data_IF_024912925419
#
_entry.id   IF_024912925419
#
_cell.length_a   1.000
_cell.length_b   1.000
_cell.length_c   1.000
_cell.angle_alpha   90.00
_cell.angle_beta   90.00
_cell.angle_gamma   90.00
#
_symmetry.space_group_name_H-M   'P 1'
#
loop_
_entity.id
_entity.type
_entity.pdbx_description
1 polymer ?
#
# COMPACT_ATOMS: atom_id res chain seq x y z
N UNK A 1 6.82 -25.57 -4.50
CA UNK A 1 5.97 -25.63 -3.40
C UNK A 1 5.35 -24.33 -2.57
N UNK A 2 6.24 -23.16 -2.42
CA UNK A 2 5.63 -21.98 -1.96
C UNK A 2 4.84 -20.90 -2.81
N UNK A 3 5.55 -20.78 -4.11
CA UNK A 3 5.01 -20.22 -4.94
C UNK A 3 3.31 -20.53 -5.55
N UNK A 4 3.21 -21.59 -5.84
CA UNK A 4 2.25 -22.07 -6.26
C UNK A 4 1.08 -21.74 -5.42
N UNK A 5 1.27 -22.66 -3.92
CA UNK A 5 0.65 -21.78 -2.72
C UNK A 5 -0.23 -20.32 -2.76
N UNK A 6 0.88 -19.47 -2.88
CA UNK A 6 0.97 -18.18 -3.02
C UNK A 6 0.01 -17.87 -3.68
N UNK A 7 0.39 -18.14 -4.77
CA UNK A 7 -0.83 -17.88 -6.13
C UNK A 7 -2.23 -18.16 -5.70
N UNK A 8 -2.26 -19.29 -5.71
CA UNK A 8 -3.84 -19.84 -4.72
C UNK A 8 -4.51 -18.97 -3.79
N UNK A 9 -3.38 -18.88 -2.52
CA UNK A 9 -4.09 -17.90 -1.72
C UNK A 9 -4.60 -16.64 -2.31
N UNK A 10 -3.53 -15.83 -3.24
CA UNK A 10 -3.99 -14.60 -3.93
C UNK A 10 -5.35 -14.69 -4.50
N UNK A 11 -5.54 -15.59 -5.74
CA UNK A 11 -6.47 -15.94 -5.81
C UNK A 11 -7.82 -15.89 -4.93
N UNK A 12 -7.55 -16.86 -4.01
CA UNK A 12 -8.40 -16.79 -3.12
C UNK A 12 -8.78 -15.80 -2.56
N UNK A 13 -8.23 -14.51 -1.82
CA UNK A 13 -8.85 -13.24 -1.69
C UNK A 13 -8.82 -12.14 -2.49
N UNK A 14 -8.35 -12.33 -3.64
CA UNK A 14 -9.18 -11.74 -4.53
C UNK A 14 -10.47 -11.94 -5.22
N UNK A 15 -11.20 -13.52 -5.36
CA UNK A 15 -12.36 -13.79 -5.45
C UNK A 15 -13.27 -14.21 -4.08
N UNK A 16 -12.91 -13.67 -3.01
CA UNK A 16 -13.43 -12.79 -1.71
C UNK A 16 -13.73 -11.49 -2.02
N UNK A 17 -12.87 -10.77 -2.57
CA UNK A 17 -13.48 -9.44 -2.44
C UNK A 17 -14.42 -9.05 -3.76
N UNK A 18 -14.18 -10.20 -4.98
CA UNK A 18 -15.09 -10.06 -6.04
C UNK A 18 -16.64 -10.42 -5.40
N UNK A 19 -16.26 -11.25 -4.49
CA UNK A 19 -17.36 -12.24 -3.71
C UNK A 19 -18.19 -11.07 -2.84
N UNK A 20 -17.36 -10.58 -2.19
CA UNK A 20 -17.64 -9.23 -1.06
C UNK A 20 -18.57 -7.88 -2.36
N UNK A 21 -17.79 -7.57 -3.70
CA UNK A 21 -18.27 -6.83 -4.00
C UNK A 21 -19.78 -6.95 -5.02
N UNK A 22 -19.96 -8.47 -5.08
CA UNK A 22 -20.89 -8.80 -5.92
C UNK A 22 -22.18 -8.79 -4.75
N UNK A 23 -21.85 -9.06 -3.54
CA UNK A 23 -22.96 -9.01 -2.14
C UNK A 23 -22.98 -6.76 -2.19
N UNK A 24 -22.13 -5.95 -2.30
CA UNK A 24 -22.40 -4.70 -2.05
C UNK A 24 -22.85 -4.51 -3.68
N UNK A 25 -23.02 -5.20 -4.57
CA UNK A 25 -23.81 -4.98 -5.68
C UNK A 25 -25.41 -4.97 -5.34
N UNK A 26 -25.51 -6.19 -4.71
CA UNK A 26 -26.88 -6.86 -4.45
C UNK A 26 -27.64 -5.82 -3.08
N UNK A 27 -26.96 -5.99 -2.29
CA UNK A 27 -27.41 -5.31 -1.14
C UNK A 27 -27.68 -2.86 -0.88
N UNK A 28 -26.39 -2.82 -1.81
CA UNK A 28 -25.96 -1.57 -1.64
C UNK A 28 -26.03 -0.87 -3.17
N UNK A 29 -26.11 -1.75 -4.21
CA UNK A 29 -26.48 -1.12 -5.52
C UNK A 29 -25.21 -0.88 -6.01
N UNK A 30 -25.66 -0.95 -8.02
CA UNK A 30 -24.30 -0.40 -8.52
C UNK A 30 -23.21 0.06 -8.73
N UNK A 31 -23.66 1.57 -8.06
CA UNK A 31 -23.01 2.73 -8.00
C UNK A 31 -22.17 2.18 -6.81
N UNK A 32 -22.17 2.02 -5.51
CA UNK A 32 -21.64 1.62 -4.20
C UNK A 32 -20.68 0.31 -4.51
N UNK A 33 -21.37 -0.83 -5.22
CA UNK A 33 -20.03 -1.84 -6.04
C UNK A 33 -19.03 -1.24 -6.86
N UNK A 34 -19.20 -0.39 -7.75
CA UNK A 34 -18.03 0.17 -8.93
C UNK A 34 -17.50 0.92 -7.80
N UNK A 35 -18.03 1.67 -6.92
CA UNK A 35 -17.20 2.49 -5.80
C UNK A 35 -16.23 1.82 -5.09
N UNK A 36 -16.18 0.76 -4.35
CA UNK A 36 -16.03 -0.92 -3.66
C UNK A 36 -14.65 -1.55 -4.92
N UNK A 37 -14.92 -1.55 -6.03
CA UNK A 37 -14.46 -2.22 -7.11
C UNK A 37 -13.00 -1.62 -7.70
N UNK A 38 -13.28 -0.14 -7.67
CA UNK A 38 -12.75 1.01 -8.62
C UNK A 38 -11.33 1.28 -7.29
N UNK A 39 -12.12 1.15 -5.83
CA UNK A 39 -11.22 1.71 -4.23
C UNK A 39 -10.26 0.08 -4.58
N UNK A 40 -10.93 -0.86 -4.56
CA UNK A 40 -10.45 -1.88 -3.96
C UNK A 40 -9.20 -2.53 -5.03
N UNK A 41 -9.17 -1.49 -6.61
CA UNK A 41 -8.20 -1.84 -7.78
C UNK A 41 -7.14 -0.90 -7.26
N UNK A 42 -7.97 0.32 -6.88
CA UNK A 42 -6.59 1.36 -6.45
C UNK A 42 -6.00 1.27 -5.45
N UNK A 43 -6.32 0.68 -4.15
CA UNK A 43 -5.86 0.44 -3.00
C UNK A 43 -4.92 -1.05 -3.29
N UNK A 44 -5.24 -2.09 -4.34
CA UNK A 44 -4.47 -3.28 -4.31
C UNK A 44 -3.32 -3.03 -5.01
N UNK A 45 -3.43 -2.28 -6.02
CA UNK A 45 -2.14 -1.43 -6.67
C UNK A 45 -1.54 -0.97 -5.87
N UNK A 46 -1.91 0.17 -5.06
CA UNK A 46 -0.79 0.58 -4.38
C UNK A 46 -0.32 -0.01 -3.44
N UNK A 47 -0.77 -0.84 -2.87
CA UNK A 47 -0.10 -2.05 -2.10
C UNK A 47 1.15 -2.76 -2.76
N UNK A 48 1.26 -2.75 -3.75
CA UNK A 48 2.31 -3.76 -4.43
C UNK A 48 3.75 -2.65 -4.41
N UNK A 49 3.03 -1.15 -4.70
CA UNK A 49 4.10 -0.58 -4.70
C UNK A 49 4.89 -0.78 -2.71
N UNK A 50 4.28 -0.86 -2.10
CA UNK A 50 4.68 -1.13 -0.73
C UNK A 50 4.58 -2.23 -0.39
N UNK A 51 4.70 -3.38 -1.21
CA UNK A 51 5.51 -4.62 -1.14
C UNK A 51 7.01 -4.48 -1.78
N UNK A 52 7.58 -3.53 -2.68
CA UNK A 52 8.78 -3.23 -2.75
C UNK A 52 9.85 -2.56 -2.03
N UNK A 53 8.55 -1.59 -0.95
CA UNK A 53 9.80 -1.01 -0.42
C UNK A 53 10.00 -1.97 0.88
N UNK A 54 8.78 -2.66 1.53
CA UNK A 54 8.67 -4.29 2.44
C UNK A 54 10.12 -4.90 1.85
N UNK A 55 9.84 -5.38 0.56
CA UNK A 55 11.21 -6.05 0.38
C UNK A 55 12.76 -5.80 0.33
N UNK A 56 12.71 -4.58 0.41
CA UNK A 56 13.87 -3.67 0.32
C UNK A 56 14.63 -3.57 1.40
N UNK A 57 13.24 -3.41 2.38
CA UNK A 57 13.68 -3.18 4.08
C UNK A 57 14.06 -4.32 4.41
N UNK A 58 13.75 -5.66 4.45
CA UNK A 58 13.69 -6.87 4.79
C UNK A 58 15.32 -7.29 4.55
N UNK A 59 15.75 -6.81 2.94
CA UNK A 59 16.45 -7.43 2.22
C UNK A 59 17.96 -6.70 2.98
N UNK A 60 17.97 -5.30 2.94
CA UNK A 60 18.74 -4.21 3.72
C UNK A 60 18.87 -4.87 5.16
N UNK A 61 18.14 -5.30 6.39
CA UNK A 61 18.07 -5.93 7.27
C UNK A 61 18.61 -7.36 7.88
N UNK A 62 18.78 -8.32 6.49
CA UNK A 62 19.02 -9.72 6.64
C UNK A 62 18.26 -10.80 7.03
N UNK A 63 17.24 -10.35 6.99
CA UNK A 63 15.97 -10.86 7.45
C UNK A 63 15.28 -12.47 6.99
N UNK A 64 15.62 -13.38 8.09
CA UNK A 64 15.45 -15.20 7.80
C UNK A 64 13.64 -14.66 7.20
N UNK A 65 13.08 -15.99 6.54
CA UNK A 65 11.96 -16.22 6.08
C UNK A 65 11.08 -16.36 6.87
N UNK A 66 11.29 -17.07 8.27
CA UNK A 66 10.47 -16.83 9.60
C UNK A 66 10.21 -15.76 10.34
N UNK A 67 11.53 -14.73 10.14
CA UNK A 67 10.96 -13.29 10.15
C UNK A 67 10.66 -12.24 9.37
N UNK A 68 10.52 -12.67 8.41
CA UNK A 68 9.50 -11.61 7.49
C UNK A 68 7.97 -12.28 7.45
N UNK A 69 7.69 -13.46 7.56
CA UNK A 69 6.60 -13.75 8.26
C UNK A 69 5.85 -13.11 9.88
N UNK A 70 6.44 -12.91 10.70
CA UNK A 70 6.67 -12.69 11.72
C UNK A 70 6.03 -10.98 11.62
N UNK A 71 7.24 -10.38 10.62
CA UNK A 71 7.18 -8.86 10.40
C UNK A 71 6.12 -8.52 9.66
N UNK A 72 5.18 -9.27 8.74
CA UNK A 72 4.20 -9.11 8.15
C UNK A 72 3.00 -9.21 7.98
N UNK A 73 3.05 -9.81 9.32
CA UNK A 73 1.91 -9.96 9.96
C UNK A 73 1.41 -9.18 11.08
N UNK A 74 2.57 -8.40 11.98
CA UNK A 74 1.96 -7.26 12.20
C UNK A 74 1.86 -6.47 11.74
N UNK A 75 2.59 -5.82 10.34
CA UNK A 75 2.53 -5.03 9.33
C UNK A 75 1.05 -4.69 9.19
N UNK A 76 0.34 -6.12 9.13
CA UNK A 76 -0.77 -5.92 8.28
C UNK A 76 -1.64 -5.58 9.17
N UNK A 77 -1.69 -6.04 10.15
CA UNK A 77 -2.56 -5.21 11.78
C UNK A 77 -2.22 -4.52 12.00
N UNK A 78 -0.81 -3.48 11.76
CA UNK A 78 -0.82 -2.27 12.12
C UNK A 78 -1.29 -0.95 10.99
N UNK A 79 -0.70 -1.82 9.68
CA UNK A 79 -1.18 -1.25 8.28
C UNK A 79 -2.69 -0.81 8.63
N UNK A 80 -3.35 -1.89 8.62
CA UNK A 80 -5.22 -2.04 8.63
C UNK A 80 -5.70 -0.76 9.82
N UNK A 81 -4.99 -0.59 11.18
CA UNK A 81 -5.37 0.19 12.36
C UNK A 81 -5.23 1.71 11.88
N UNK A 82 -4.08 1.67 11.66
CA UNK A 82 -3.82 3.31 10.97
C UNK A 82 -4.41 3.57 9.28
N UNK A 83 -4.83 2.49 8.58
CA UNK A 83 -5.68 3.36 7.46
C UNK A 83 -6.99 3.58 7.99
N UNK A 84 -7.51 2.80 9.19
CA UNK A 84 -8.67 3.13 9.16
C UNK A 84 -8.90 4.49 10.24
N UNK A 85 -7.84 4.80 11.07
CA UNK A 85 -7.53 5.97 11.55
C UNK A 85 -7.74 7.03 10.04
N UNK A 86 -6.39 7.11 9.47
CA UNK A 86 -6.93 7.80 8.12
C UNK A 86 -7.70 7.82 7.35
N UNK A 87 -7.90 7.13 7.48
CA UNK A 87 -10.06 7.26 6.29
C UNK A 87 -10.79 8.18 7.37
N UNK A 88 -10.99 7.62 8.64
CA UNK A 88 -11.98 8.88 9.52
C UNK A 88 -11.43 9.94 9.12
N UNK A 89 -10.05 10.10 10.10
CA UNK A 89 -9.55 11.31 9.51
C UNK A 89 -9.60 12.17 8.48
N UNK A 90 -9.84 11.51 7.18
CA UNK A 90 -9.58 12.36 6.09
C UNK A 90 -10.72 12.54 5.53
N UNK A 91 -12.04 11.82 5.69
CA UNK A 91 -13.10 12.01 5.46
C UNK A 91 -13.89 12.97 6.39
N UNK A 92 -13.53 13.09 7.68
CA UNK A 92 -14.10 14.59 8.86
C UNK A 92 -12.76 15.66 8.22
N UNK A 93 -12.20 15.85 7.51
CA UNK A 93 -11.59 17.03 7.29
C UNK A 93 -11.91 17.25 5.80
N UNK A 94 -12.42 16.30 4.99
CA UNK A 94 -12.76 16.85 3.92
C UNK A 94 -14.15 17.67 3.82
N UNK A 95 -15.40 16.80 4.85
CA UNK A 95 -16.39 17.40 5.38
C UNK A 95 -16.58 18.43 5.94
N UNK A 96 -15.42 18.54 6.58
CA UNK A 96 -15.18 20.32 7.09
C UNK A 96 -14.30 21.54 6.63
N UNK A 97 -13.59 21.07 5.39
CA UNK A 97 -13.01 21.46 4.64
C UNK A 97 -12.80 21.61 2.98
N UNK A 98 -13.85 22.09 2.39
CA UNK A 98 -13.70 22.07 1.62
C UNK A 98 -12.50 21.66 0.62
N UNK A 99 -11.62 23.11 0.92
CA UNK A 99 -10.38 23.12 0.13
C UNK A 99 -9.66 22.04 0.13
N UNK A 100 -9.68 21.29 0.65
CA UNK A 100 -8.86 19.88 1.51
C UNK A 100 -8.68 19.05 0.40
N UNK A 101 -10.01 18.80 -0.87
CA UNK A 101 -9.82 17.72 -1.58
C UNK A 101 -9.03 18.47 -2.80
N UNK A 102 -8.72 20.02 -2.74
CA UNK A 102 -7.64 20.64 -3.42
C UNK A 102 -6.25 20.37 -3.41
N UNK A 103 -5.77 20.57 -1.79
CA UNK A 103 -4.68 19.99 -0.86
C UNK A 103 -4.23 18.54 -1.02
N UNK A 104 -5.15 17.79 -1.39
CA UNK A 104 -5.59 15.71 -1.67
C UNK A 104 -4.69 16.08 -2.92
N UNK A 105 -5.16 16.64 -3.94
CA UNK A 105 -4.80 16.69 -5.32
C UNK A 105 -3.37 16.94 -6.15
N UNK A 106 -3.56 17.97 -5.08
CA UNK A 106 -1.68 18.79 -5.33
C UNK A 106 -1.08 17.93 -4.61
N UNK A 107 -1.13 17.16 -3.89
CA UNK A 107 -0.37 15.97 -3.00
C UNK A 107 -0.30 15.15 -3.96
N UNK A 108 -1.57 14.32 -4.36
CA UNK A 108 -1.16 13.19 -5.55
C UNK A 108 -0.44 13.58 -6.87
N UNK A 109 -0.39 14.94 -7.03
CA UNK A 109 -0.01 15.11 -8.21
C UNK A 109 1.52 15.28 -7.69
N UNK A 110 2.41 15.86 -6.69
CA UNK A 110 3.50 15.67 -6.69
C UNK A 110 3.56 14.35 -5.90
N UNK A 111 3.26 13.26 -5.71
CA UNK A 111 3.79 12.02 -5.40
C UNK A 111 3.68 11.46 -6.97
N UNK A 112 2.76 11.50 -7.80
CA UNK A 112 3.34 11.08 -8.97
C UNK A 112 4.29 11.55 -9.65
N UNK A 113 4.52 13.46 -9.95
CA UNK A 113 6.14 13.69 -10.20
C UNK A 113 6.94 12.87 -9.38
N UNK A 114 6.84 12.58 -8.41
CA UNK A 114 8.24 12.26 -7.84
C UNK A 114 8.38 10.86 -7.99
N UNK A 115 7.17 10.15 -7.96
CA UNK A 115 7.93 8.50 -8.53
C UNK A 115 7.76 8.34 -9.99
N UNK A 116 7.57 9.58 -10.98
CA UNK A 116 8.06 9.30 -12.37
C UNK A 116 9.47 9.58 -12.62
N UNK A 117 9.71 11.03 -11.62
CA UNK A 117 11.10 11.45 -12.06
C UNK A 117 12.24 10.90 -11.39
N UNK A 118 11.96 10.49 -10.11
CA UNK A 118 12.90 10.48 -9.40
C UNK A 118 13.69 8.65 -9.32
N UNK A 119 14.88 8.72 -9.84
CA UNK A 119 15.03 7.54 -9.32
C UNK A 119 15.58 7.09 -7.99
N UNK A 120 14.96 5.91 -7.70
CA UNK A 120 14.52 5.49 -6.29
C UNK A 120 16.52 5.58 -5.38
N UNK A 121 16.48 6.55 -4.80
CA UNK A 121 17.64 6.46 -4.02
C UNK A 121 17.74 5.52 -3.10
N UNK A 122 18.87 4.80 -2.92
CA UNK A 122 19.11 3.40 -2.29
C UNK A 122 18.89 4.23 -0.94
N UNK A 123 17.28 4.57 -0.12
CA UNK A 123 17.34 5.05 1.62
C UNK A 123 17.67 3.67 2.18
N UNK A 124 19.16 4.56 3.04
CA UNK A 124 19.47 3.75 4.60
C UNK A 124 18.16 3.59 4.97
N UNK A 125 17.79 2.81 4.91
CA UNK A 125 16.20 2.72 6.32
C UNK A 125 16.82 3.00 7.62
N UNK A 126 18.45 2.61 7.80
CA UNK A 126 18.77 2.57 9.30
C UNK A 126 18.94 3.88 10.12
N UNK A 127 18.91 4.83 8.54
CA UNK A 127 19.24 6.45 8.96
C UNK A 127 18.26 6.95 8.85
N UNK A 128 17.04 6.63 8.27
CA UNK A 128 15.48 6.91 8.89
C UNK A 128 15.71 7.92 10.33
N UNK A 129 14.75 9.00 10.24
CA UNK A 129 14.69 9.83 11.66
C UNK A 129 14.15 9.17 12.84
N UNK A 130 12.77 8.10 12.31
CA UNK A 130 12.33 6.97 13.15
C UNK A 130 13.25 6.08 14.05
N UNK A 131 14.16 5.68 12.96
CA UNK A 131 15.24 4.46 13.61
C UNK A 131 16.34 5.06 14.61
N UNK A 132 16.93 6.08 14.68
CA UNK A 132 17.50 6.80 14.95
C UNK A 132 16.78 7.34 16.35
N UNK A 133 15.35 8.08 16.38
CA UNK A 133 14.87 8.03 17.53
C UNK A 133 14.45 6.93 18.47
N UNK A 134 14.13 5.81 17.56
CA UNK A 134 13.79 4.49 18.24
C UNK A 134 15.05 3.50 19.31
N UNK A 135 16.42 4.40 18.45
CA UNK A 135 18.45 3.78 19.29
C UNK A 135 18.38 4.58 20.42
N UNK A 136 17.40 5.65 20.41
CA UNK A 136 18.00 6.51 20.99
C UNK A 136 16.96 6.48 22.55
N UNK A 137 15.67 5.85 22.29
CA UNK A 137 15.01 6.06 23.33
C UNK A 137 15.15 4.28 24.09
N UNK A 138 15.05 3.51 23.22
CA UNK A 138 15.11 2.01 23.58
C UNK A 138 16.49 1.59 23.07
N UNK A 139 17.42 0.70 24.09
CA UNK A 139 18.67 0.12 23.89
C UNK A 139 18.22 -1.35 22.66
N UNK A 140 18.74 -1.20 21.39
CA UNK A 140 18.72 -2.36 20.57
C UNK A 140 19.78 -2.69 20.78
N UNK A 141 19.46 -4.60 20.90
CA UNK A 141 20.52 -5.50 21.57
C UNK A 141 21.12 -5.90 19.95
N UNK A 142 22.46 -6.90 19.99
CA UNK A 142 23.65 -6.71 18.59
C UNK A 142 22.88 -7.77 18.09
N UNK A 143 22.36 -8.88 18.31
CA UNK A 143 22.33 -10.25 17.81
C UNK A 143 20.33 -10.34 17.12
N UNK A 144 20.51 -10.86 15.94
CA UNK A 144 18.66 -11.33 15.31
C UNK A 144 18.56 -12.77 16.07
N UNK A 145 19.10 -13.33 17.02
CA UNK A 145 19.09 -14.55 17.12
C UNK A 145 18.35 -15.38 18.04
N UNK A 146 17.45 -13.71 18.24
CA UNK A 146 15.61 -14.41 18.97
C UNK A 146 14.39 -14.25 18.29
N UNK A 147 13.36 -14.19 18.07
CA UNK A 147 12.28 -14.19 17.43
C UNK A 147 11.56 -13.24 18.10
N UNK A 148 11.85 -12.86 19.61
CA UNK A 148 11.11 -11.88 20.18
C UNK A 148 10.99 -10.46 19.93
N UNK A 149 10.13 -9.57 20.00
CA UNK A 149 10.43 -8.31 20.02
C UNK A 149 10.97 -7.60 20.58
N UNK A 150 10.86 -7.66 22.12
CA UNK A 150 11.65 -7.30 23.70
C UNK A 150 12.65 -8.42 24.30
N UNK A 151 13.47 -8.06 24.98
CA UNK A 151 14.53 -8.76 25.53
C UNK A 151 14.91 -8.01 26.42
N UNK A 152 14.49 -8.47 27.96
CA UNK A 152 15.22 -8.60 29.44
C UNK A 152 16.52 -8.55 29.46
N UNK A 153 17.11 -7.37 29.23
CA UNK A 153 18.57 -7.65 29.33
C UNK A 153 19.22 -7.19 30.68
N UNK A 154 20.59 -7.00 31.21
CA UNK A 154 20.75 -6.53 32.50
C UNK A 154 20.76 -5.18 32.54
N UNK A 155 20.56 -4.08 31.79
CA UNK A 155 20.56 -3.05 31.77
C UNK A 155 18.67 -2.67 31.43
N UNK A 156 17.90 -3.47 31.65
CA UNK A 156 16.36 -3.27 31.36
C UNK A 156 15.57 -3.94 29.74
N UNK A 157 14.35 -3.35 29.75
CA UNK A 157 13.72 -4.09 28.57
C UNK A 157 14.59 -3.40 27.43
N UNK A 158 15.28 -4.10 26.29
CA UNK A 158 15.97 -3.91 25.21
C UNK A 158 14.75 -4.26 24.21
N UNK A 159 15.16 -3.37 22.95
CA UNK A 159 13.74 -3.89 21.89
C UNK A 159 15.18 -4.44 20.68
N UNK A 160 14.63 -5.54 19.97
CA UNK A 160 15.26 -6.32 19.14
C UNK A 160 15.20 -5.33 17.74
N UNK A 161 15.98 -5.75 16.81
CA UNK A 161 16.09 -5.49 15.88
C UNK A 161 15.04 -6.22 14.92
N UNK A 162 14.43 -6.90 15.19
CA UNK A 162 12.99 -7.17 14.82
C UNK A 162 11.98 -6.13 14.98
N UNK A 163 12.06 -5.36 16.10
CA UNK A 163 11.12 -4.76 16.79
C UNK A 163 10.69 -3.51 15.56
N UNK A 164 12.28 -2.93 15.42
CA UNK A 164 12.83 -2.03 14.85
C UNK A 164 12.27 -2.37 13.35
N UNK A 165 12.16 -3.22 12.74
CA UNK A 165 11.96 -3.44 11.62
C UNK A 165 10.53 -3.58 11.19
N UNK A 166 9.88 -3.87 12.33
CA UNK A 166 8.22 -3.79 12.36
C UNK A 166 7.75 -2.41 12.27
N UNK A 167 8.49 -1.35 13.09
CA UNK A 167 8.02 -0.04 13.14
C UNK A 167 8.81 1.17 12.03
N UNK A 168 9.86 0.62 11.19
CA UNK A 168 10.09 1.15 9.75
C UNK A 168 8.89 0.59 9.03
N UNK A 169 8.97 -0.66 8.87
CA UNK A 169 7.47 -1.33 7.90
C UNK A 169 5.98 -0.54 8.50
N UNK A 170 5.55 -0.21 9.51
CA UNK A 170 4.74 1.03 9.82
C UNK A 170 4.47 2.18 9.78
N UNK A 171 5.92 2.77 9.48
CA UNK A 171 6.51 4.03 9.37
C UNK A 171 6.22 4.34 7.39
N UNK A 172 6.31 3.22 6.65
CA UNK A 172 6.43 3.24 5.67
C UNK A 172 4.76 3.47 5.23
N UNK A 173 4.23 1.63 5.58
CA UNK A 173 2.62 1.92 5.60
C UNK A 173 2.20 3.65 5.90
N UNK A 174 2.03 3.90 7.20
CA UNK A 174 1.56 5.43 7.44
C UNK A 174 2.24 6.37 6.44
N UNK A 175 3.66 6.46 5.52
CA UNK A 175 4.16 7.14 4.49
C UNK A 175 3.40 7.03 3.09
N UNK A 176 3.11 5.47 2.76
CA UNK A 176 2.02 5.18 1.91
C UNK A 176 0.57 5.50 1.80
N UNK A 177 -0.22 5.51 2.61
CA UNK A 177 -1.35 5.87 3.41
C UNK A 177 -1.45 7.66 2.89
N UNK A 178 -0.89 8.56 2.98
CA UNK A 178 -0.28 9.59 2.72
C UNK A 178 -0.59 9.71 1.37
N UNK A 179 -0.81 8.88 0.06
CA UNK A 179 -1.20 8.86 -1.45
C UNK A 179 -2.39 7.94 -1.31
N UNK A 180 -2.22 6.69 -0.59
CA UNK A 180 -3.33 5.89 -0.87
C UNK A 180 -4.78 6.24 -0.42
N UNK A 181 -4.64 7.24 0.34
CA UNK A 181 -6.15 7.54 1.30
C UNK A 181 -6.87 8.69 0.78
N UNK A 182 -6.41 9.71 0.14
CA UNK A 182 -6.40 10.58 -1.08
C UNK A 182 -7.03 10.13 -2.23
N UNK A 183 -6.29 9.17 -2.54
CA UNK A 183 -6.58 8.37 -4.12
C UNK A 183 -8.17 7.93 -3.89
N UNK A 184 -8.17 6.96 -2.67
CA UNK A 184 -9.71 6.26 -2.28
C UNK A 184 -10.60 7.21 -2.10
N UNK A 185 -10.35 8.42 -1.35
CA UNK A 185 -11.44 9.59 -1.39
C UNK A 185 -11.84 10.65 -2.60
N UNK A 186 -10.88 10.24 -3.05
CA UNK A 186 -11.67 10.96 -4.60
C UNK A 186 -12.62 10.03 -5.53
N UNK A 187 -12.77 8.82 -5.19
CA UNK A 187 -13.55 7.34 -5.43
C UNK A 187 -14.81 7.66 -4.77
N UNK A 188 -14.60 7.63 -3.26
CA UNK A 188 -15.74 7.45 -2.74
C UNK A 188 -15.57 7.91 -0.90
N UNK A 189 -16.53 8.86 -0.52
CA UNK A 189 -16.49 9.27 0.47
C UNK A 189 -17.23 8.54 1.77
N UNK A 190 -17.70 7.27 0.95
CA UNK A 190 -18.51 6.40 2.06
C UNK A 190 -17.64 5.60 2.59
N UNK A 191 -17.72 6.25 4.47
CA UNK A 191 -16.94 5.13 4.82
C UNK A 191 -16.74 4.03 5.40
N UNK A 192 -17.54 3.24 4.65
CA UNK A 192 -17.80 1.51 4.87
C UNK A 192 -17.28 0.91 3.40
N UNK A 193 -17.33 1.79 2.45
CA UNK A 193 -17.00 1.46 1.51
C UNK A 193 -15.43 1.32 1.15
N UNK A 194 -14.83 2.70 1.57
CA UNK A 194 -13.34 3.21 1.95
C UNK A 194 -12.82 1.94 2.64
N UNK A 195 -13.18 1.56 4.16
CA UNK A 195 -12.64 0.77 4.60
C UNK A 195 -12.95 -0.82 4.09
N UNK A 196 -13.70 -1.07 3.78
CA UNK A 196 -13.95 -2.67 3.19
C UNK A 196 -12.86 -3.03 2.12
N UNK A 197 -13.09 -1.86 1.22
CA UNK A 197 -12.13 -2.12 -0.15
C UNK A 197 -10.47 -1.86 0.49
N UNK A 198 -9.62 -1.10 1.72
CA UNK A 198 -8.78 -0.90 1.98
C UNK A 198 -8.22 -2.12 2.43
N UNK A 199 -9.56 -2.87 4.04
CA UNK A 199 -9.31 -4.27 4.36
C UNK A 199 -8.62 -4.97 3.32
N UNK A 200 -9.84 -5.32 2.66
CA UNK A 200 -9.83 -6.57 1.51
C UNK A 200 -8.33 -6.50 0.50
N UNK A 201 -7.83 -5.26 0.19
CA UNK A 201 -7.16 -5.09 -0.30
C UNK A 201 -5.24 -5.54 0.29
N UNK A 202 -5.46 -5.06 1.67
CA UNK A 202 -4.26 -5.35 2.62
C UNK A 202 -4.47 -7.29 3.02
N UNK A 203 -5.37 -7.93 3.30
CA UNK A 203 -5.54 -8.94 3.74
C UNK A 203 -5.13 -10.04 2.58
N UNK A 204 -4.98 -9.59 1.66
CA UNK A 204 -4.27 -10.24 0.47
C UNK A 204 -2.67 -10.25 0.55
N UNK A 205 -2.07 -9.28 1.27
CA UNK A 205 -0.91 -8.76 0.99
C UNK A 205 0.32 -10.08 1.39
N UNK A 206 -0.01 -10.75 2.34
CA UNK A 206 1.22 -11.71 2.76
C UNK A 206 1.12 -12.22 1.70
N UNK A 207 0.37 -13.22 1.12
CA UNK A 207 0.40 -14.50 -0.12
C UNK A 207 0.94 -13.34 -1.34
N UNK A 208 0.72 -11.95 -1.12
CA UNK A 208 0.83 -11.12 -2.78
C UNK A 208 2.52 -10.79 -2.35
N UNK A 209 3.22 -10.76 -1.18
CA UNK A 209 4.72 -10.84 -0.81
C UNK A 209 5.28 -11.79 -1.63
N UNK A 210 4.94 -12.83 -1.18
CA UNK A 210 5.45 -14.39 -1.42
C UNK A 210 5.54 -14.34 -3.27
N UNK A 211 4.65 -13.82 -3.53
CA UNK A 211 4.29 -13.92 -5.13
C UNK A 211 5.35 -12.98 -5.63
N UNK A 212 5.47 -12.09 -5.23
CA UNK A 212 5.73 -10.54 -6.32
C UNK A 212 7.72 -10.98 -5.47
N UNK A 213 8.07 -10.98 -4.53
CA UNK A 213 9.35 -11.32 -4.39
C UNK A 213 10.01 -12.57 -5.22
N UNK A 214 9.05 -13.64 -5.64
CA UNK A 214 9.94 -14.46 -6.34
C UNK A 214 9.55 -13.49 -8.51
N UNK A 215 9.08 -12.56 -8.86
CA UNK A 215 8.63 -12.11 -9.95
C UNK A 215 9.00 -10.46 -10.24
N UNK A 216 9.37 -10.30 -9.28
CA UNK A 216 10.50 -8.92 -8.87
C UNK A 216 10.53 -8.31 -10.17
N UNK A 217 11.04 -8.94 -11.07
CA UNK A 217 11.51 -7.83 -12.28
C UNK A 217 10.47 -8.20 -13.53
N UNK A 218 9.32 -9.17 -13.28
CA UNK A 218 7.86 -8.74 -13.88
C UNK A 218 7.27 -7.42 -14.02
N UNK A 219 7.40 -6.41 -12.74
CA UNK A 219 6.66 -5.75 -12.62
C UNK A 219 7.38 -4.42 -12.44
N UNK A 220 8.42 -4.13 -13.62
CA UNK A 220 9.31 -2.99 -14.11
C UNK A 220 8.03 -1.93 -14.05
N UNK A 221 7.19 -1.83 -15.13
CA UNK A 221 6.34 -0.99 -15.53
C UNK A 221 4.64 -0.33 -14.34
N UNK A 222 5.01 -1.31 -13.67
CA UNK A 222 3.57 -1.01 -12.79
C UNK A 222 4.28 0.58 -11.68
N UNK A 223 4.92 0.75 -11.56
CA UNK A 223 5.62 2.01 -10.59
C UNK A 223 5.33 2.82 -11.57
N UNK A 224 5.74 3.27 -13.15
CA UNK A 224 4.90 4.11 -13.40
C UNK A 224 3.53 4.42 -13.92
N UNK A 225 2.61 3.27 -14.22
CA UNK A 225 1.36 2.89 -14.33
C UNK A 225 1.11 3.55 -13.17
N UNK A 226 1.47 2.81 -11.69
CA UNK A 226 0.87 3.70 -10.49
C UNK A 226 1.09 5.17 -10.82
N UNK A 227 2.12 5.78 -11.26
CA UNK A 227 2.06 7.27 -11.11
C UNK A 227 1.17 7.99 -12.00
N UNK A 228 0.82 7.59 -13.35
CA UNK A 228 -0.35 7.77 -13.95
C UNK A 228 -1.42 7.85 -13.22
N UNK A 229 -1.48 6.73 -13.05
CA UNK A 229 -3.07 6.42 -11.83
C UNK A 229 -3.10 8.11 -10.98
N UNK A 230 -2.23 7.58 -9.90
CA UNK A 230 -2.28 9.08 -9.10
C UNK A 230 -2.34 10.41 -9.92
N UNK A 231 -1.20 10.30 -10.84
CA UNK A 231 -1.41 11.71 -11.42
C UNK A 231 -2.96 12.36 -12.02
N UNK A 232 -3.58 11.07 -12.88
CA UNK A 232 -4.82 11.06 -12.72
C UNK A 232 -6.03 11.81 -11.91
N UNK A 233 -5.90 10.78 -11.16
CA UNK A 233 -6.89 11.40 -9.48
C UNK A 233 -6.80 12.54 -8.98
N UNK A 234 -5.43 12.43 -9.07
CA UNK A 234 -4.99 14.13 -8.10
C UNK A 234 -5.49 15.09 -9.18
N UNK A 235 -5.84 15.00 -10.75
CA UNK A 235 -6.08 16.07 -11.73
C UNK A 235 -7.44 16.24 -11.35
N UNK A 236 -8.18 14.67 -11.12
CA UNK A 236 -9.75 14.72 -11.04
C UNK A 236 -10.32 15.29 -9.78
N UNK A 237 -9.17 15.37 -8.57
CA UNK A 237 -9.46 15.50 -7.39
C UNK A 237 -9.55 17.83 -7.51
N UNK A 238 -8.59 18.04 -8.36
CA UNK A 238 -7.99 19.67 -8.31
C UNK A 238 -9.31 20.32 -9.72
N UNK A 239 -10.14 19.36 -10.30
CA UNK A 239 -10.81 19.90 -11.43
C UNK A 239 -12.26 19.28 -11.07
N UNK A 240 -12.53 18.69 -9.90
CA UNK A 240 -13.95 18.37 -9.26
C UNK A 240 -15.22 19.46 -9.57
N UNK A 241 -14.88 20.52 -9.44
CA UNK A 241 -15.83 22.04 -9.03
C UNK A 241 -15.74 22.81 -10.73
N UNK A 242 -15.12 21.84 -11.99
CA UNK A 242 -15.40 22.15 -13.39
C UNK A 242 -15.68 20.80 -13.80
N UNK A 243 -15.04 20.07 -13.77
CA UNK A 243 -15.21 18.54 -14.35
C UNK A 243 -15.71 17.86 -14.03
N UNK A 244 -16.94 16.79 -13.32
CA UNK A 244 -17.29 15.55 -12.58
C UNK A 244 -17.13 14.47 -13.35
N UNK A 245 -15.99 14.06 -13.05
CA UNK A 245 -15.60 11.95 -13.78
C UNK A 245 -16.24 11.05 -13.32
N UNK A 246 -17.10 10.70 -13.64
CA UNK A 246 -18.17 9.24 -13.34
C UNK A 246 -16.94 8.44 -13.00
N UNK A 247 -17.57 7.75 -11.57
CA UNK A 247 -16.19 6.80 -11.57
C UNK A 247 -16.02 5.24 -12.19
N UNK A 248 -17.09 5.21 -13.51
CA UNK A 248 -16.90 4.33 -14.64
C UNK A 248 -15.53 4.79 -15.12
N UNK A 249 -15.40 5.84 -15.61
CA UNK A 249 -14.29 6.21 -16.32
C UNK A 249 -13.39 6.20 -15.55
N UNK A 250 -13.19 6.37 -14.14
CA UNK A 250 -11.98 6.20 -13.50
C UNK A 250 -11.63 4.91 -13.64
N UNK A 251 -12.57 3.95 -13.37
CA UNK A 251 -12.39 2.88 -13.59
C UNK A 251 -11.79 2.01 -14.66
N UNK A 252 -12.22 2.34 -15.82
CA UNK A 252 -11.95 2.08 -16.89
C UNK A 252 -10.62 2.32 -17.15
N UNK A 253 -10.28 3.76 -16.58
CA UNK A 253 -8.73 4.55 -17.05
C UNK A 253 -8.02 3.74 -16.41
N UNK A 254 -8.23 3.45 -14.79
CA UNK A 254 -7.23 2.82 -14.10
C UNK A 254 -6.95 1.40 -14.81
N UNK A 255 -8.10 0.52 -14.75
CA UNK A 255 -8.04 -0.75 -15.31
C UNK A 255 -7.02 -0.75 -16.92
N UNK A 256 -7.35 0.34 -17.59
CA UNK A 256 -6.92 0.14 -19.23
C UNK A 256 -4.96 0.34 -18.66
N UNK A 257 -4.79 1.51 -17.69
CA UNK A 257 -3.01 1.76 -17.12
C UNK A 257 -2.43 0.83 -16.30
N UNK A 258 -3.51 -0.35 -15.52
CA UNK A 258 -2.99 -1.49 -15.26
C UNK A 258 -2.99 -2.49 -16.29
N UNK A 259 -3.63 -2.64 -17.20
CA UNK A 259 -3.40 -4.08 -18.23
C UNK A 259 -2.28 -3.27 -19.28
N UNK A 260 -2.27 -2.26 -19.34
CA UNK A 260 -1.16 -1.74 -20.33
C UNK A 260 0.49 -2.06 -19.47
N UNK A 261 0.30 -1.55 -18.52
CA UNK A 261 1.58 -1.78 -17.83
C UNK A 261 2.18 -3.75 -17.65
N UNK A 262 1.28 -4.39 -17.50
CA UNK A 262 1.61 -5.52 -17.01
C UNK A 262 1.98 -5.98 -18.71
N UNK A 263 0.74 -6.11 -19.70
CA UNK A 263 1.43 -6.28 -21.04
C UNK A 263 3.09 -5.75 -21.20
N UNK A 264 2.95 -4.56 -21.37
CA UNK A 264 4.32 -3.95 -21.90
C UNK A 264 5.43 -4.82 -21.52
N UNK A 265 5.41 -4.92 -19.86
CA UNK A 265 5.81 -5.53 -18.97
C UNK A 265 6.58 -7.33 -19.41
N UNK A 266 5.55 -7.78 -20.40
CA UNK A 266 5.98 -8.93 -20.94
C UNK A 266 6.29 -9.07 -21.72
N UNK A 267 5.95 -8.11 -22.55
CA UNK A 267 6.44 -7.58 -24.27
C UNK A 267 7.91 -7.63 -24.31
N UNK A 268 8.17 -6.24 -23.51
CA UNK A 268 9.82 -5.78 -23.06
C UNK A 268 10.55 -6.33 -22.58
N UNK A 269 10.77 -7.90 -22.79
CA UNK A 269 12.07 -8.63 -22.45
C UNK A 269 13.11 -7.90 -22.78
N UNK A 270 14.26 -6.96 -22.05
CA UNK A 270 15.48 -6.45 -22.13
C UNK A 270 16.46 -7.59 -22.37
N UNK A 271 16.76 -7.03 -24.13
CA UNK A 271 18.18 -8.56 -23.81
C UNK A 271 19.36 -7.93 -22.55
N UNK A 272 19.36 -9.54 -22.53
CA UNK A 272 20.42 -9.73 -21.38
C UNK A 272 21.63 -9.24 -21.74
#
# INVERSE_FOLDING_TARGET
MHYEHAIKRVMAWVGLALLFNLGVLYFLGPQKALEFFTGYLVEYTLSVDNLFVFIMIFEFFGLTEKQQHKVLNWGIVGAVVFRMLFVVFGITLIHKFHVIIYFFGALLLWSAYKMAFHKERKVNPDKTLLVRWCRKIIPVTGDYDDDKFFLKTAAGLSATPLFVVVLVVESSDIMFAIDSIPAILAITQHPFIVITSNIFAVLGLRSLYFVIAGVMPLFRFLKPGVAVILAFVGAKMLLMDVVDIPTMYSLLFIVAILASSILTSRFIKEKA
#
